data_IF_957910963542
#
_entry.id   IF_957910963542
#
_cell.length_a   1.000
_cell.length_b   1.000
_cell.length_c   1.000
_cell.angle_alpha   90.00
_cell.angle_beta   90.00
_cell.angle_gamma   90.00
#
_symmetry.space_group_name_H-M   'P 1'
#
loop_
_entity.id
_entity.type
_entity.pdbx_description
1 polymer ?
#
# COMPACT_ATOMS: atom_id res chain seq x y z
N UNK A 1 -6.09 14.13 4.09
CA UNK A 1 -6.03 14.53 4.87
C UNK A 1 -7.60 14.25 5.98
N UNK A 2 -7.05 15.45 7.15
CA UNK A 2 -8.11 14.29 8.02
C UNK A 2 -9.37 14.49 7.91
N UNK A 3 -10.24 14.91 6.47
CA UNK A 3 -11.37 14.48 6.41
C UNK A 3 -11.57 13.33 5.73
N UNK A 4 -10.63 12.58 5.49
CA UNK A 4 -10.67 11.34 4.27
C UNK A 4 -10.67 10.25 5.41
N UNK A 5 -11.62 9.12 4.85
CA UNK A 5 -11.65 7.89 5.84
C UNK A 5 -11.09 7.21 4.88
N UNK A 6 -10.56 6.07 5.34
CA UNK A 6 -9.87 4.49 4.22
C UNK A 6 -10.46 3.66 5.19
N UNK A 7 -11.20 2.65 4.33
CA UNK A 7 -11.59 1.41 4.87
C UNK A 7 -10.74 0.13 4.33
N UNK A 8 -11.11 -0.78 4.72
CA UNK A 8 -10.15 -2.11 3.87
C UNK A 8 -11.44 -3.05 4.51
N UNK A 9 -12.64 -3.43 3.08
CA UNK A 9 -13.08 -4.34 3.02
C UNK A 9 -14.22 -3.93 4.11
N UNK A 10 -14.77 -2.74 4.28
CA UNK A 10 -15.61 -1.79 4.64
C UNK A 10 -15.22 -1.36 6.15
N UNK A 11 -14.15 -2.12 6.38
CA UNK A 11 -13.91 -1.67 7.95
C UNK A 11 -12.79 -0.57 7.71
N UNK A 12 -12.70 0.60 8.63
CA UNK A 12 -12.60 1.97 8.80
C UNK A 12 -10.93 1.66 9.59
N UNK A 13 -9.83 2.12 8.57
CA UNK A 13 -8.72 1.86 9.43
C UNK A 13 -7.85 2.99 9.55
N UNK A 14 -8.64 4.25 10.02
CA UNK A 14 -7.51 5.30 10.20
C UNK A 14 -7.36 5.47 11.59
N UNK A 15 -6.11 5.57 11.73
CA UNK A 15 -5.70 6.14 12.84
C UNK A 15 -6.66 6.92 14.13
N UNK A 16 -6.73 6.67 14.93
CA UNK A 16 -7.39 7.60 15.50
C UNK A 16 -7.39 8.52 16.57
N UNK A 17 -5.77 8.32 16.34
CA UNK A 17 -4.66 9.78 17.16
C UNK A 17 -4.66 10.71 16.04
N UNK A 18 -4.50 10.35 14.97
CA UNK A 18 -4.30 11.15 13.72
C UNK A 18 -5.58 11.58 12.74
N UNK A 19 -6.21 11.05 12.41
CA UNK A 19 -7.72 10.90 12.22
C UNK A 19 -7.62 11.02 10.75
N UNK A 20 -6.22 9.86 10.22
CA UNK A 20 -5.98 9.78 8.54
C UNK A 20 -5.02 8.45 8.46
N UNK A 21 -5.52 7.63 7.42
CA UNK A 21 -4.84 6.32 6.76
C UNK A 21 -3.25 6.76 6.77
N UNK A 22 -2.35 5.52 7.39
CA UNK A 22 -1.05 5.46 7.18
C UNK A 22 -0.84 4.84 6.06
N UNK A 23 -0.48 5.41 4.96
CA UNK A 23 -0.13 4.44 3.57
C UNK A 23 1.13 4.16 3.75
N UNK A 24 1.56 4.38 4.51
CA UNK A 24 3.44 4.03 4.71
C UNK A 24 3.57 2.48 5.08
N UNK A 25 2.56 2.59 6.21
CA UNK A 25 2.14 0.73 6.90
C UNK A 25 1.51 -0.62 5.75
N UNK A 26 1.41 -0.25 4.58
CA UNK A 26 1.00 -1.20 3.57
C UNK A 26 1.81 -0.53 2.06
N UNK A 27 2.69 -0.09 2.71
CA UNK A 27 3.80 0.66 1.00
C UNK A 27 4.47 -1.21 0.40
N UNK A 28 4.40 -2.18 1.02
CA UNK A 28 4.78 -3.07 0.45
C UNK A 28 3.50 -3.96 -0.27
N UNK A 29 2.35 -3.58 -0.38
CA UNK A 29 1.31 -4.45 -0.82
C UNK A 29 0.42 -3.60 -2.54
N UNK A 30 1.08 -2.96 -2.82
CA UNK A 30 0.77 -1.99 -3.85
C UNK A 30 -0.47 -2.78 -4.91
N UNK A 31 -0.32 -3.96 -5.33
CA UNK A 31 -1.31 -4.67 -6.06
C UNK A 31 -1.99 -5.40 -5.26
N UNK A 32 -1.87 -5.98 -4.30
CA UNK A 32 -3.20 -6.56 -3.57
C UNK A 32 -4.42 -5.64 -3.15
N UNK A 33 -3.86 -4.36 -2.94
CA UNK A 33 -4.57 -3.20 -2.97
C UNK A 33 -4.89 -2.20 -3.71
N UNK A 34 -4.54 -2.27 -5.10
CA UNK A 34 -5.62 -1.88 -6.38
C UNK A 34 -6.76 -1.78 -6.45
N UNK A 35 -7.82 -2.63 -5.92
CA UNK A 35 -8.88 -2.27 -6.42
C UNK A 35 -9.65 -1.39 -5.01
N UNK A 36 -9.81 -0.19 -5.41
CA UNK A 36 -10.21 1.07 -4.72
C UNK A 36 -11.51 1.40 -5.48
N UNK A 37 -12.34 1.80 -4.63
CA UNK A 37 -13.61 2.68 -4.35
C UNK A 37 -13.84 4.16 -4.17
N UNK A 38 -13.53 5.25 -4.50
CA UNK A 38 -13.67 6.34 -3.70
C UNK A 38 -14.54 7.23 -4.33
N UNK A 39 -15.09 7.80 -3.05
CA UNK A 39 -16.16 8.73 -2.98
C UNK A 39 -15.43 9.79 -2.53
N UNK A 40 -16.09 10.95 -3.60
CA UNK A 40 -16.24 12.46 -2.76
C UNK A 40 -17.34 13.10 -2.04
N UNK A 41 -16.99 14.07 -1.15
CA UNK A 41 -17.50 14.52 -0.35
C UNK A 41 -18.68 13.84 0.78
N UNK A 42 -19.93 14.21 0.93
CA UNK A 42 -20.92 13.59 1.62
C UNK A 42 -21.92 13.05 0.86
N UNK A 43 -21.42 12.48 -0.50
CA UNK A 43 -22.06 11.12 -1.18
C UNK A 43 -22.59 10.24 -0.47
N UNK A 44 -23.35 9.45 -0.64
CA UNK A 44 -23.59 8.08 -0.14
C UNK A 44 -22.84 6.79 -0.11
N UNK A 45 -22.38 6.27 0.53
CA UNK A 45 -21.31 5.43 0.62
C UNK A 45 -21.77 3.87 1.36
N UNK A 46 -21.63 2.89 0.22
CA UNK A 46 -22.00 1.74 0.69
C UNK A 46 -21.20 0.85 1.93
N UNK A 47 -20.07 1.45 2.09
CA UNK A 47 -19.05 0.77 2.74
C UNK A 47 -18.70 1.60 4.10
N UNK A 48 -19.33 2.52 4.29
CA UNK A 48 -19.32 3.64 6.17
C UNK A 48 -20.22 4.80 5.89
N UNK A 49 -19.53 5.54 6.65
CA UNK A 49 -20.41 6.74 6.57
C UNK A 49 -19.41 8.10 6.03
N UNK A 50 -20.39 8.65 4.99
CA UNK A 50 -19.56 9.95 4.57
C UNK A 50 -18.58 10.78 5.24
N UNK A 51 -17.82 11.29 4.39
CA UNK A 51 -16.75 12.26 5.32
C UNK A 51 -16.68 13.82 4.46
N UNK A 52 -16.76 14.84 4.73
CA UNK A 52 -16.33 15.98 4.09
C UNK A 52 -15.51 15.67 3.26
N UNK A 53 -14.37 14.93 3.45
CA UNK A 53 -13.01 15.07 2.08
C UNK A 53 -13.61 13.62 1.15
N UNK A 54 -13.08 12.87 1.51
CA UNK A 54 -12.87 11.61 0.54
C UNK A 54 -13.42 10.27 1.31
N UNK A 55 -14.25 9.33 1.07
CA UNK A 55 -14.09 7.94 1.56
C UNK A 55 -13.75 6.83 0.56
N UNK A 56 -12.94 6.21 0.82
CA UNK A 56 -12.26 5.29 -0.30
C UNK A 56 -12.30 3.80 0.71
N UNK A 57 -12.63 2.96 0.03
CA UNK A 57 -12.36 1.57 0.46
C UNK A 57 -11.76 0.88 -0.72
N UNK A 58 -10.57 -0.25 -0.02
CA UNK A 58 -9.74 -0.78 -0.70
C UNK A 58 -10.14 -2.48 -0.52
N UNK A 59 -10.60 -2.94 -2.11
CA UNK A 59 -11.63 -4.31 -1.80
C UNK A 59 -9.94 -5.39 -2.02
N UNK A 60 -10.11 -5.97 -0.65
CA UNK A 60 -8.79 -7.10 -0.63
C UNK A 60 -9.76 -8.69 -0.87
N UNK A 61 -11.05 -8.89 -1.50
CA UNK A 61 -11.59 -9.98 -1.18
C UNK A 61 -11.57 -10.89 -2.42
N UNK A 62 -11.35 -11.95 -1.81
CA UNK A 62 -10.50 -13.22 -3.20
C UNK A 62 -11.82 -13.25 -3.75
N UNK A 63 -13.10 -12.98 -4.04
CA UNK A 63 -13.88 -13.72 -4.88
C UNK A 63 -13.44 -12.42 -6.01
N UNK A 64 -13.10 -11.03 -5.95
CA UNK A 64 -13.43 -10.13 -6.99
C UNK A 64 -11.86 -9.72 -7.31
N UNK A 65 -10.97 -10.50 -7.24
CA UNK A 65 -9.98 -10.95 -8.10
C UNK A 65 -9.91 -11.59 -9.49
N UNK A 66 -9.40 -10.93 -10.68
CA UNK A 66 -9.56 -11.53 -11.67
C UNK A 66 -8.38 -12.98 -11.87
N UNK A 67 -9.32 -14.44 -11.53
CA UNK A 67 -8.50 -15.61 -11.87
C UNK A 67 -7.24 -15.31 -12.92
N UNK A 68 -6.20 -15.89 -12.37
CA UNK A 68 -4.85 -16.26 -13.31
C UNK A 68 -3.80 -15.61 -12.34
N UNK A 69 -2.70 -16.07 -12.74
CA UNK A 69 -1.21 -15.84 -12.13
C UNK A 69 -1.00 -13.98 -13.40
N UNK A 70 -0.62 -13.24 -11.93
CA UNK A 70 0.19 -11.74 -12.64
C UNK A 70 1.07 -11.17 -11.89
N UNK A 71 2.59 -11.19 -12.71
CA UNK A 71 4.00 -11.05 -12.04
C UNK A 71 4.29 -9.49 -13.05
N UNK A 72 4.97 -8.81 -12.71
CA UNK A 72 5.88 -7.87 -12.15
C UNK A 72 6.91 -7.39 -11.74
N UNK A 73 8.29 -7.08 -13.13
CA UNK A 73 9.59 -6.72 -12.14
C UNK A 73 9.37 -5.61 -12.61
N UNK A 74 9.90 -4.37 -11.91
CA UNK A 74 10.33 -3.23 -12.73
C UNK A 74 11.45 -2.35 -11.67
N UNK A 75 12.49 -1.69 -12.63
CA UNK A 75 13.39 -1.19 -12.02
C UNK A 75 13.11 0.58 -12.37
N UNK A 76 13.63 1.02 -11.32
CA UNK A 76 13.54 2.58 -11.26
C UNK A 76 14.49 3.38 -10.57
N UNK A 77 14.53 4.73 -11.02
CA UNK A 77 16.11 5.29 -10.54
C UNK A 77 14.83 6.53 -9.51
N UNK A 78 14.41 5.83 -8.40
CA UNK A 78 13.50 6.86 -7.61
C UNK A 78 13.67 6.64 -6.05
N UNK A 79 12.66 6.36 -4.99
CA UNK A 79 12.62 5.95 -4.16
C UNK A 79 12.89 4.73 -3.44
N UNK A 80 12.94 3.45 -4.46
CA UNK A 80 13.42 2.26 -5.08
C UNK A 80 14.43 1.77 -6.57
N UNK A 81 14.97 1.12 -6.65
CA UNK A 81 15.57 0.51 -7.45
C UNK A 81 15.04 -0.31 -8.48
N UNK A 82 14.96 -1.50 -7.38
CA UNK A 82 13.80 -2.43 -7.70
C UNK A 82 12.19 -2.82 -7.03
N UNK A 83 11.62 -3.59 -8.28
CA UNK A 83 10.53 -3.81 -7.57
C UNK A 83 10.11 -5.21 -7.83
N UNK A 84 9.72 -5.83 -7.84
CA UNK A 84 9.25 -7.35 -8.04
C UNK A 84 7.49 -7.55 -7.29
N UNK A 85 6.55 -8.20 -8.10
CA UNK A 85 5.67 -8.81 -7.09
C UNK A 85 4.90 -10.01 -8.41
N UNK A 86 4.06 -11.03 -7.24
CA UNK A 86 3.61 -11.47 -8.29
C UNK A 86 2.03 -11.57 -7.26
N UNK A 87 1.23 -11.85 -8.02
CA UNK A 87 -0.80 -12.08 -7.52
C UNK A 87 -0.98 -13.46 -8.14
N UNK A 88 -1.91 -14.47 -7.73
CA UNK A 88 -2.33 -15.28 -7.76
C UNK A 88 -3.48 -15.36 -7.24
N UNK A 89 -4.37 -15.60 -8.33
CA UNK A 89 -6.15 -15.71 -7.47
C UNK A 89 -6.77 -16.62 -8.20
N UNK A 90 -7.50 -17.62 -7.99
CA UNK A 90 -8.60 -18.72 -8.40
C UNK A 90 -9.47 -18.06 -8.99
N UNK A 91 -9.99 -17.02 -8.83
CA UNK A 91 -11.69 -16.85 -8.94
C UNK A 91 -12.49 -18.16 -8.04
N UNK A 92 -14.11 -17.67 -7.93
CA UNK A 92 -14.53 -18.45 -7.65
C UNK A 92 -14.53 -20.18 -7.96
N UNK A 93 -14.87 -20.92 -7.32
CA UNK A 93 -14.72 -22.46 -7.54
C UNK A 93 -16.11 -22.84 -7.73
N UNK A 94 -16.67 -23.90 -8.15
CA UNK A 94 -18.01 -24.93 -7.93
C UNK A 94 -18.57 -25.15 -7.12
N UNK A 95 -17.61 -25.31 -5.74
CA UNK A 95 -17.49 -24.67 -4.31
C UNK A 95 -17.81 -23.40 -3.60
N UNK A 96 -17.74 -23.11 -4.48
CA UNK A 96 -17.91 -21.35 -3.57
C UNK A 96 -16.90 -20.75 -3.33
N UNK A 97 -15.60 -21.43 -3.20
CA UNK A 97 -13.98 -21.13 -2.84
C UNK A 97 -13.47 -20.26 -3.57
N UNK A 98 -13.04 -19.24 -3.39
CA UNK A 98 -11.72 -18.41 -3.67
C UNK A 98 -10.82 -18.12 -3.04
N UNK A 99 -9.50 -18.42 -3.73
CA UNK A 99 -8.25 -18.14 -2.83
C UNK A 99 -7.16 -16.95 -4.11
N UNK A 100 -6.35 -16.03 -3.27
CA UNK A 100 -5.42 -14.90 -3.61
C UNK A 100 -4.55 -15.14 -2.77
N UNK A 101 -3.63 -15.13 -3.32
CA UNK A 101 -2.17 -15.26 -3.18
C UNK A 101 -1.06 -13.60 -3.31
N UNK A 102 -0.84 -12.75 -2.78
CA UNK A 102 0.04 -11.70 -3.41
C UNK A 102 1.44 -11.37 -2.48
N UNK A 103 2.29 -11.63 -3.19
CA UNK A 103 3.83 -11.10 -2.96
C UNK A 103 4.20 -9.49 -3.68
N UNK A 104 5.20 -9.04 -2.42
CA UNK A 104 5.66 -7.79 -3.58
C UNK A 104 6.72 -7.82 -2.72
N UNK A 105 8.11 -7.13 -3.29
CA UNK A 105 9.49 -6.40 -2.23
C UNK A 105 9.79 -5.69 -3.14
N UNK A 106 9.94 -4.36 -2.25
CA UNK A 106 11.27 -3.06 -3.16
C UNK A 106 12.30 -2.85 -2.26
N UNK A 107 13.26 -2.40 -3.51
CA UNK A 107 14.81 -3.07 -2.56
C UNK A 107 15.44 -1.40 -3.65
N UNK A 108 16.19 -1.20 -2.30
CA UNK A 108 16.69 -0.02 -2.72
C UNK A 108 18.41 0.49 -1.75
N UNK A 109 19.06 -0.16 -2.17
CA UNK A 109 20.74 -0.24 -1.02
C UNK A 109 20.88 1.43 -1.04
N UNK A 110 20.85 1.90 -1.65
CA UNK A 110 20.69 3.86 -1.71
C UNK A 110 19.61 4.00 -2.93
N UNK A 111 18.97 5.21 -2.58
CA UNK A 111 18.04 5.97 -3.79
C UNK A 111 18.90 7.06 -4.35
N UNK A 112 18.20 8.06 -4.80
CA UNK A 112 19.10 9.42 -5.25
C UNK A 112 19.93 10.26 -4.19
N UNK A 113 19.27 10.33 -2.94
CA UNK A 113 20.39 11.14 -1.93
C UNK A 113 21.38 10.16 -1.30
N UNK A 114 22.02 10.87 -0.99
CA UNK A 114 22.99 9.79 -0.58
C UNK A 114 22.14 9.23 0.81
N UNK A 115 22.47 8.31 1.66
CA UNK A 115 22.23 7.30 3.25
C UNK A 115 20.72 7.23 2.94
N UNK A 116 20.21 7.50 1.92
CA UNK A 116 18.94 6.91 1.26
C UNK A 116 18.81 5.77 0.98
N UNK A 117 17.87 4.71 1.87
CA UNK A 117 17.71 3.51 1.69
C UNK A 117 16.54 3.17 1.61
N UNK A 118 15.54 1.91 1.08
CA UNK A 118 14.28 1.29 0.84
C UNK A 118 13.77 -0.28 0.90
N UNK A 119 13.48 -0.72 1.74
CA UNK A 119 13.63 -2.21 1.88
C UNK A 119 12.09 -2.40 2.09
N UNK A 120 11.28 -3.16 1.22
CA UNK A 120 9.85 -3.17 1.86
C UNK A 120 9.60 -4.72 1.47
N UNK A 121 8.98 -5.75 1.95
CA UNK A 121 7.92 -6.88 1.63
C UNK A 121 6.89 -6.21 1.60
N UNK A 122 5.70 -7.33 0.92
CA UNK A 122 4.83 -7.11 0.90
C UNK A 122 3.93 -8.51 0.60
N UNK A 123 3.44 -9.23 1.49
CA UNK A 123 2.37 -10.45 1.79
C UNK A 123 0.53 -10.50 2.11
N UNK A 124 0.31 -10.72 0.90
CA UNK A 124 -1.43 -11.21 1.02
C UNK A 124 -1.93 -12.28 0.66
N UNK A 125 -2.74 -12.80 1.88
CA UNK A 125 -3.50 -14.04 1.48
C UNK A 125 -5.21 -14.00 1.91
N UNK A 126 -5.70 -14.29 1.24
CA UNK A 126 -7.11 -14.34 1.24
C UNK A 126 -7.66 -15.63 0.78
N UNK A 127 -8.69 -15.97 1.51
CA UNK A 127 -9.33 -17.02 1.26
C UNK A 127 -11.02 -16.50 1.37
N UNK A 128 -11.49 -17.04 0.39
CA UNK A 128 -13.61 -16.50 0.29
C UNK A 128 -14.21 -17.86 0.77
N UNK A 129 -15.11 -18.00 1.21
CA UNK A 129 -16.15 -18.82 0.79
C UNK A 129 -17.64 -18.19 0.73
N UNK A 130 -18.20 -18.19 -0.48
CA UNK A 130 -19.30 -17.79 -0.65
C UNK A 130 -20.46 -18.96 -0.81
N UNK A 131 -21.32 -18.79 0.01
CA UNK A 131 -22.39 -19.78 0.53
C UNK A 131 -23.71 -19.42 -0.77
N UNK A 132 -23.64 -18.33 -1.09
CA UNK A 132 -25.13 -17.67 -1.48
C UNK A 132 -24.85 -16.45 -2.24
N UNK A 133 -25.70 -15.79 -2.60
CA UNK A 133 -25.43 -14.49 -3.14
C UNK A 133 -25.31 -13.08 -2.21
N UNK A 134 -26.25 -13.58 -0.94
CA UNK A 134 -26.28 -12.77 -0.15
C UNK A 134 -25.24 -13.41 0.78
N UNK A 135 -24.78 -14.22 0.97
CA UNK A 135 -23.78 -14.69 2.21
C UNK A 135 -22.43 -14.88 1.66
N UNK A 136 -21.34 -13.99 2.56
CA UNK A 136 -20.09 -14.53 2.01
C UNK A 136 -19.03 -14.66 3.27
N UNK A 137 -18.17 -15.18 3.74
CA UNK A 137 -17.07 -15.29 4.94
C UNK A 137 -15.61 -15.13 4.23
N UNK A 138 -15.07 -13.90 4.09
CA UNK A 138 -13.95 -13.86 3.94
C UNK A 138 -12.53 -14.00 4.90
N UNK A 139 -11.47 -14.59 4.67
CA UNK A 139 -10.38 -13.74 6.04
C UNK A 139 -9.41 -13.84 4.65
N UNK A 140 -9.10 -12.31 5.42
CA UNK A 140 -7.49 -11.75 5.10
C UNK A 140 -6.96 -11.78 5.47
N UNK A 141 -5.17 -11.94 5.39
CA UNK A 141 -4.16 -12.14 6.04
C UNK A 141 -3.45 -10.81 4.80
N UNK A 142 -2.72 -10.03 5.92
CA UNK A 142 -1.69 -9.22 5.01
C UNK A 142 -0.09 -8.94 6.15
N UNK A 143 0.99 -8.58 5.31
CA UNK A 143 2.14 -7.98 6.05
C UNK A 143 3.01 -7.57 5.68
N UNK A 144 3.45 -6.01 6.34
CA UNK A 144 3.75 -5.25 5.13
C UNK A 144 5.03 -4.74 5.67
N UNK A 145 6.06 -5.51 6.57
CA UNK A 145 7.61 -4.99 6.86
C UNK A 145 8.29 -4.21 6.21
N UNK A 146 8.82 -3.12 6.05
CA UNK A 146 9.04 -2.06 5.66
C UNK A 146 10.50 -1.40 6.32
N UNK A 147 11.64 -1.46 6.08
CA UNK A 147 12.44 -0.27 6.59
C UNK A 147 13.23 0.54 5.62
N UNK A 148 13.46 1.66 5.97
CA UNK A 148 13.66 2.67 4.64
C UNK A 148 13.90 4.31 6.01
N UNK A 149 15.18 4.90 4.77
CA UNK A 149 15.56 5.91 5.31
C UNK A 149 15.50 7.10 4.19
N UNK A 150 16.01 8.03 4.26
CA UNK A 150 15.16 9.67 3.57
C UNK A 150 15.79 10.54 3.68
N UNK A 151 15.99 11.29 2.77
CA UNK A 151 16.13 12.44 3.33
C UNK A 151 15.44 13.56 3.07
N UNK A 152 15.22 14.53 4.92
CA UNK A 152 14.73 15.38 4.92
C UNK A 152 14.52 16.61 4.43
N UNK A 153 14.07 17.33 3.55
CA UNK A 153 13.97 18.73 2.76
C UNK A 153 14.34 19.70 3.93
N UNK A 154 15.61 20.45 3.38
CA UNK A 154 15.75 21.62 4.35
C UNK A 154 15.72 22.66 3.69
N UNK A 155 17.01 23.82 3.74
CA UNK A 155 16.87 24.87 3.51
C UNK A 155 17.63 25.64 2.29
N UNK A 156 16.93 26.33 1.79
CA UNK A 156 18.19 26.50 0.27
C UNK A 156 19.52 26.73 0.26
N UNK A 157 19.66 28.00 1.94
CA UNK A 157 21.19 27.81 2.11
C UNK A 157 21.78 26.88 2.32
N UNK A 158 21.32 25.77 3.11
CA UNK A 158 21.84 24.58 3.00
C UNK A 158 22.58 23.48 2.02
N UNK A 159 21.62 23.99 0.63
CA UNK A 159 21.91 23.38 -0.43
C UNK A 159 23.26 24.09 -1.09
N UNK A 160 23.16 25.79 -1.08
CA UNK A 160 23.73 26.36 -1.51
C UNK A 160 25.25 26.35 -0.34
N UNK A 161 25.34 26.22 0.51
CA UNK A 161 26.53 25.99 1.26
C UNK A 161 27.23 24.64 1.01
N UNK A 162 26.29 23.41 0.66
CA UNK A 162 26.78 22.09 0.38
C UNK A 162 27.31 21.73 -0.77
N UNK A 163 27.22 22.94 -1.73
CA UNK A 163 27.12 23.22 -3.12
C UNK A 163 26.42 21.99 -3.91
N UNK A 164 25.31 21.22 -2.72
CA UNK A 164 24.63 19.79 -3.85
C UNK A 164 23.03 20.28 -3.20
N UNK A 165 22.52 19.57 -4.90
CA UNK A 165 21.18 19.87 -4.64
C UNK A 165 20.72 18.90 -3.80
N UNK A 166 21.14 17.36 -3.86
CA UNK A 166 21.33 15.85 -3.22
C UNK A 166 21.86 15.96 -1.63
N UNK A 167 21.82 17.23 -0.84
CA UNK A 167 22.68 17.03 0.21
C UNK A 167 20.85 16.44 0.75
N UNK A 168 22.00 15.44 2.07
CA UNK A 168 21.19 15.20 3.11
C UNK A 168 21.46 15.03 4.23
N UNK A 169 20.96 16.44 5.32
CA UNK A 169 21.04 16.66 6.47
C UNK A 169 20.69 15.12 7.59
N UNK A 170 20.50 14.62 7.16
CA UNK A 170 20.67 12.91 7.97
C UNK A 170 21.89 12.06 8.18
N UNK A 171 22.48 12.61 6.99
CA UNK A 171 23.44 11.74 6.73
C UNK A 171 25.00 12.21 6.49
N UNK A 172 26.13 11.60 7.35
CA UNK A 172 27.25 12.45 7.27
C UNK A 172 28.37 11.16 7.28
N UNK A 173 29.41 11.51 7.24
CA UNK A 173 29.96 10.76 7.53
C UNK A 173 30.61 10.34 9.15
N UNK A 174 30.61 9.35 9.93
CA UNK A 174 30.62 9.09 11.51
C UNK A 174 32.28 8.44 11.67
N UNK A 175 32.96 9.45 11.87
CA UNK A 175 34.28 9.14 12.66
C UNK A 175 34.18 8.30 13.61
#
# INVERSE_FOLDING_TARGET
>A
SRYDATYINGIEMNDPTRGRFNYWSIGGLNRAFRNKTTILGMDATPFGFARIGSSTNINTLAADFAPGFNGSISYSNGAYMLRAMATYATGVNKHGWAFVGSISGRYAKEGIMPGSFYNALGLMLGAQKVFNPQHSLALTFYMAPMQSAGGSPTFKECYELADNYLYNPNWGWQD
#
